data_IF_272061033288
#
_entry.id   IF_272061033288
#
_cell.length_a   1.000
_cell.length_b   1.000
_cell.length_c   1.000
_cell.angle_alpha   90.00
_cell.angle_beta   90.00
_cell.angle_gamma   90.00
#
_symmetry.space_group_name_H-M   'P 1'
#
loop_
_entity.id
_entity.type
_entity.pdbx_description
1 polymer ?
#
# COMPACT_ATOMS: atom_id res chain seq x y z
N UNK A 1 -10.79 -42.60 -18.04
CA UNK A 1 -11.34 -43.16 -17.79
C UNK A 1 -12.28 -42.31 -16.66
N UNK A 2 -13.99 -42.47 -17.01
CA UNK A 2 -14.94 -41.75 -16.30
C UNK A 2 -15.37 -42.48 -15.06
N UNK A 3 -15.88 -41.70 -14.41
CA UNK A 3 -16.78 -42.35 -13.19
C UNK A 3 -18.18 -43.33 -13.57
N UNK A 4 -18.50 -43.36 -14.86
CA UNK A 4 -19.32 -43.59 -15.36
C UNK A 4 -19.04 -44.92 -16.04
N UNK A 5 -17.95 -45.03 -15.96
CA UNK A 5 -16.87 -46.67 -16.51
C UNK A 5 -17.36 -47.44 -14.75
N UNK A 6 -16.42 -46.88 -14.11
CA UNK A 6 -16.57 -47.46 -12.79
C UNK A 6 -18.34 -48.12 -12.31
N UNK A 7 -19.03 -46.95 -12.61
CA UNK A 7 -20.37 -47.13 -12.27
C UNK A 7 -20.79 -48.43 -13.04
N UNK A 8 -20.40 -48.72 -13.97
CA UNK A 8 -20.60 -50.06 -15.00
C UNK A 8 -20.17 -51.31 -14.69
N UNK A 9 -18.85 -51.17 -13.81
CA UNK A 9 -18.27 -52.37 -13.58
C UNK A 9 -18.55 -52.47 -12.12
N UNK A 10 -19.06 -51.48 -11.22
CA UNK A 10 -19.34 -51.95 -10.13
C UNK A 10 -20.78 -52.22 -9.81
N UNK A 11 -21.50 -52.39 -11.38
CA UNK A 11 -23.09 -51.98 -11.25
C UNK A 11 -23.75 -51.79 -10.27
N UNK A 12 -23.40 -50.14 -10.62
CA UNK A 12 -23.79 -48.98 -8.96
C UNK A 12 -24.67 -47.67 -10.70
N UNK A 13 -25.40 -47.30 -9.76
CA UNK A 13 -25.41 -45.86 -10.54
C UNK A 13 -24.22 -45.02 -10.21
N UNK A 14 -23.53 -44.08 -11.21
CA UNK A 14 -23.14 -43.04 -10.80
C UNK A 14 -23.55 -42.13 -9.59
N UNK A 15 -24.07 -41.75 -9.38
CA UNK A 15 -24.58 -41.56 -7.73
C UNK A 15 -23.64 -42.01 -6.52
N UNK A 16 -23.99 -43.31 -7.00
CA UNK A 16 -23.54 -44.35 -5.94
C UNK A 16 -21.74 -44.22 -5.78
N UNK A 17 -21.34 -44.34 -7.04
CA UNK A 17 -19.91 -43.77 -7.05
C UNK A 17 -19.57 -42.59 -6.79
N UNK A 18 -20.33 -41.20 -7.16
CA UNK A 18 -20.06 -40.10 -6.49
C UNK A 18 -19.79 -39.72 -4.92
N UNK A 19 -20.88 -40.57 -3.93
CA UNK A 19 -21.10 -41.15 -2.70
C UNK A 19 -19.85 -41.82 -2.00
N UNK A 20 -19.35 -43.01 -2.30
CA UNK A 20 -18.14 -43.65 -2.17
C UNK A 20 -16.84 -42.68 -2.55
N UNK A 21 -16.75 -41.89 -3.32
CA UNK A 21 -15.71 -41.02 -3.47
C UNK A 21 -16.03 -40.06 -2.34
N UNK A 22 -16.69 -39.30 -2.34
CA UNK A 22 -17.26 -38.28 -1.17
C UNK A 22 -17.26 -38.97 0.25
N UNK A 23 -17.35 -39.87 0.62
CA UNK A 23 -17.67 -40.35 1.90
C UNK A 23 -18.50 -40.06 2.51
N UNK A 24 -19.93 -39.18 1.88
CA UNK A 24 -21.42 -38.73 2.11
C UNK A 24 -22.27 -40.56 2.79
N UNK A 25 -23.06 -40.31 3.51
CA UNK A 25 -23.93 -41.67 4.03
C UNK A 25 -24.45 -41.62 2.64
N UNK A 26 -25.69 -42.67 2.59
CA UNK A 26 -25.91 -43.45 1.39
C UNK A 26 -25.74 -44.59 0.55
N UNK A 27 -24.63 -44.89 0.78
CA UNK A 27 -24.66 -46.15 0.46
C UNK A 27 -23.80 -47.17 1.70
N UNK A 28 -23.94 -48.79 1.42
CA UNK A 28 -23.56 -49.62 2.81
C UNK A 28 -21.71 -49.50 2.37
N UNK A 29 -20.79 -49.84 3.41
CA UNK A 29 -19.90 -49.83 3.39
C UNK A 29 -19.32 -50.99 2.71
N UNK A 30 -19.94 -52.00 2.77
CA UNK A 30 -19.26 -52.90 1.59
C UNK A 30 -19.18 -52.67 0.18
N UNK A 31 -20.92 -51.71 -0.27
CA UNK A 31 -20.68 -51.00 -1.72
C UNK A 31 -19.65 -50.46 -1.99
N UNK A 32 -19.05 -49.52 -0.98
CA UNK A 32 -18.61 -48.71 -0.69
C UNK A 32 -16.72 -48.80 -0.93
N UNK A 33 -16.49 -50.09 -0.48
CA UNK A 33 -15.31 -50.74 -0.36
C UNK A 33 -15.29 -51.24 -1.47
N UNK A 34 -16.16 -51.85 -2.46
CA UNK A 34 -16.45 -52.20 -3.83
C UNK A 34 -16.04 -51.06 -4.88
N UNK A 35 -16.91 -50.34 -4.60
CA UNK A 35 -16.30 -49.60 -5.79
C UNK A 35 -15.02 -48.67 -5.72
N UNK A 36 -14.48 -48.58 -4.63
CA UNK A 36 -13.23 -47.43 -4.23
C UNK A 36 -11.97 -48.47 -4.30
N UNK A 37 -12.16 -50.19 -4.27
CA UNK A 37 -10.98 -51.52 -5.09
C UNK A 37 -11.16 -51.28 -6.68
N UNK A 38 -12.25 -51.11 -6.92
CA UNK A 38 -12.47 -51.46 -8.62
C UNK A 38 -11.21 -50.03 -9.45
N UNK A 39 -12.10 -48.84 -8.53
CA UNK A 39 -11.13 -47.61 -8.93
C UNK A 39 -9.52 -47.47 -8.93
N UNK A 40 -9.18 -48.42 -7.49
CA UNK A 40 -7.64 -48.42 -7.67
C UNK A 40 -7.36 -49.30 -8.71
N UNK A 41 -8.27 -50.78 -8.56
CA UNK A 41 -7.52 -51.54 -9.75
C UNK A 41 -7.52 -51.37 -11.15
N UNK A 42 -8.44 -50.21 -11.39
CA UNK A 42 -8.01 -49.21 -12.43
C UNK A 42 -7.49 -48.32 -12.97
N UNK A 43 -6.85 -47.80 -12.13
CA UNK A 43 -5.80 -46.33 -11.68
C UNK A 43 -6.31 -45.31 -12.34
N UNK A 44 -8.15 -45.06 -12.30
CA UNK A 44 -8.37 -44.26 -11.56
C UNK A 44 -8.25 -43.69 -10.30
N UNK A 45 -7.24 -42.72 -10.26
CA UNK A 45 -6.67 -41.08 -9.93
C UNK A 45 -8.36 -39.76 -9.79
N UNK A 46 -9.03 -40.51 -8.79
CA UNK A 46 -10.06 -39.12 -8.82
C UNK A 46 -9.07 -38.03 -8.15
N UNK A 47 -9.31 -36.72 -9.45
CA UNK A 47 -8.52 -35.58 -8.79
C UNK A 47 -9.34 -35.62 -7.28
N UNK A 48 -8.60 -35.09 -6.47
CA UNK A 48 -9.46 -34.74 -5.06
C UNK A 48 -10.04 -33.82 -5.17
N UNK A 49 -11.74 -34.04 -5.22
CA UNK A 49 -12.44 -32.45 -4.67
C UNK A 49 -12.02 -32.32 -3.38
N UNK A 50 -11.12 -31.69 -2.85
CA UNK A 50 -11.28 -30.97 -2.16
C UNK A 50 -12.60 -30.68 -1.18
N UNK A 51 -13.20 -32.06 -0.64
CA UNK A 51 -13.71 -32.02 0.50
C UNK A 51 -13.21 -31.70 1.17
N UNK A 52 -13.38 -30.33 2.00
CA UNK A 52 -12.87 -29.98 2.77
C UNK A 52 -13.56 -30.47 3.75
N UNK A 53 -13.50 -31.53 4.51
CA UNK A 53 -14.10 -31.27 5.82
C UNK A 53 -13.47 -30.21 6.54
N UNK A 54 -14.50 -29.79 6.49
CA UNK A 54 -14.56 -28.13 7.65
C UNK A 54 -15.24 -29.12 9.18
N UNK A 55 -13.81 -29.88 9.69
CA UNK A 55 -13.86 -29.43 11.06
C UNK A 55 -14.06 -27.86 11.23
N UNK A 56 -15.26 -27.63 11.48
CA UNK A 56 -15.42 -26.17 12.34
C UNK A 56 -13.98 -26.32 13.55
N UNK A 57 -12.84 -26.18 12.87
CA UNK A 57 -11.61 -25.36 13.93
C UNK A 57 -12.33 -23.87 13.50
N UNK A 58 -12.95 -23.39 14.48
CA UNK A 58 -13.03 -22.35 14.38
C UNK A 58 -11.86 -21.22 13.62
N UNK A 59 -12.08 -20.64 12.30
CA UNK A 59 -10.34 -20.58 11.80
C UNK A 59 -10.52 -19.39 12.15
N UNK A 60 -9.54 -18.77 13.34
CA UNK A 60 -9.52 -17.55 13.78
C UNK A 60 -9.17 -16.62 12.47
N UNK A 61 -10.19 -15.48 12.86
CA UNK A 61 -10.28 -14.70 11.10
C UNK A 61 -9.68 -13.18 12.03
N UNK A 62 -8.70 -12.97 11.25
CA UNK A 62 -8.83 -11.17 11.22
C UNK A 62 -9.40 -10.33 10.48
N UNK A 63 -10.04 -9.11 10.83
CA UNK A 63 -10.68 -7.79 9.62
C UNK A 63 -9.80 -6.65 9.13
N UNK A 64 -9.17 -7.05 8.38
CA UNK A 64 -8.47 -5.76 7.43
C UNK A 64 -9.41 -4.50 7.09
N UNK A 65 -10.17 -3.32 7.98
CA UNK A 65 -10.89 -2.56 8.18
C UNK A 65 -10.06 -1.16 7.33
N UNK A 66 -11.40 -0.65 6.39
CA UNK A 66 -11.04 0.63 5.36
C UNK A 66 -11.76 1.59 5.62
N UNK A 67 -11.67 2.55 6.11
CA UNK A 67 -12.90 3.90 5.62
C UNK A 67 -12.50 4.11 4.29
N UNK A 68 -13.47 4.16 3.42
CA UNK A 68 -13.87 4.75 1.99
C UNK A 68 -14.35 6.28 2.03
N UNK A 69 -14.16 6.88 0.92
CA UNK A 69 -14.94 8.07 0.67
C UNK A 69 -14.26 8.99 1.54
N UNK A 70 -12.85 8.98 1.87
CA UNK A 70 -12.03 9.73 2.85
C UNK A 70 -10.87 9.77 2.44
N UNK A 71 -10.44 11.67 2.14
CA UNK A 71 -8.97 11.88 1.63
C UNK A 71 -8.84 11.32 0.44
N UNK A 72 -7.55 10.33 0.83
CA UNK A 72 -7.03 9.88 -0.42
C UNK A 72 -7.19 8.29 -0.53
N UNK A 73 -8.07 7.83 0.34
CA UNK A 73 -8.65 6.34 0.26
C UNK A 73 -10.22 6.50 -0.25
N UNK A 74 -10.31 6.44 -1.91
CA UNK A 74 -11.30 6.15 -2.97
C UNK A 74 -11.63 4.66 -2.56
N UNK A 75 -13.22 4.29 -2.81
CA UNK A 75 -13.33 2.91 -2.90
C UNK A 75 -12.43 1.23 -3.59
N UNK A 76 -11.84 2.33 -4.25
CA UNK A 76 -11.01 1.82 -5.31
C UNK A 76 -9.69 1.56 -4.96
N UNK A 77 -9.56 1.87 -3.70
CA UNK A 77 -8.26 2.09 -3.02
C UNK A 77 -7.06 0.66 -2.97
N UNK A 78 -7.73 -0.28 -3.38
CA UNK A 78 -6.70 -2.04 -3.71
C UNK A 78 -6.00 -2.05 -5.09
N UNK A 79 -7.18 -0.63 -5.76
CA UNK A 79 -6.17 -0.57 -7.17
C UNK A 79 -4.74 -0.05 -7.35
N UNK A 80 -4.67 0.73 -5.89
CA UNK A 80 -3.66 1.83 -5.60
C UNK A 80 -2.17 0.56 -5.66
N UNK A 81 -1.24 1.19 -6.12
CA UNK A 81 0.08 0.22 -6.08
C UNK A 81 0.27 -0.01 -4.54
N UNK A 82 0.24 1.03 -3.30
CA UNK A 82 0.91 1.01 -1.79
C UNK A 82 -0.14 0.00 -1.43
N UNK A 83 -1.53 0.47 -1.32
CA UNK A 83 -2.13 -0.57 -0.65
C UNK A 83 -2.47 -1.85 -1.25
N UNK A 84 -2.55 -1.88 -2.50
CA UNK A 84 -1.99 -3.29 -2.97
C UNK A 84 -1.08 -4.14 -2.69
N UNK A 85 -0.07 -3.77 -2.63
CA UNK A 85 1.12 -4.38 -2.06
C UNK A 85 0.99 -4.52 -0.33
N UNK A 86 0.64 -3.77 0.10
CA UNK A 86 0.51 -3.46 1.80
C UNK A 86 -0.49 -4.90 2.23
N UNK A 87 -1.74 -4.55 1.57
CA UNK A 87 -2.55 -5.92 1.49
C UNK A 87 -2.45 -7.03 1.00
N UNK A 88 -1.28 -7.38 0.27
CA UNK A 88 -1.06 -9.11 -0.27
C UNK A 88 -0.31 -9.62 0.99
N UNK A 89 0.73 -8.20 1.62
CA UNK A 89 1.43 -8.47 2.51
C UNK A 89 1.16 -9.31 3.66
N UNK A 90 -0.31 -8.41 4.55
CA UNK A 90 -1.06 -8.65 5.51
C UNK A 90 -1.99 -10.00 5.21
N UNK A 91 -2.46 -10.41 4.13
CA UNK A 91 -2.69 -11.67 3.68
C UNK A 91 -2.03 -13.00 3.82
N UNK A 92 -0.89 -12.70 3.26
CA UNK A 92 0.54 -13.55 3.63
C UNK A 92 0.56 -13.62 5.09
N UNK A 93 0.90 -12.96 5.85
CA UNK A 93 1.05 -12.98 7.38
C UNK A 93 -0.14 -13.72 7.75
N UNK A 94 -1.08 -13.11 7.82
CA UNK A 94 -2.26 -13.73 7.91
C UNK A 94 -2.12 -15.74 7.83
N UNK A 95 -2.01 -16.00 6.60
CA UNK A 95 -2.34 -17.31 6.38
C UNK A 95 -0.92 -18.07 6.62
N UNK A 96 0.01 -17.70 7.10
CA UNK A 96 1.19 -18.17 7.80
C UNK A 96 1.35 -18.48 8.88
N UNK A 97 -0.07 -17.31 10.01
CA UNK A 97 0.18 -17.67 11.49
C UNK A 97 -0.91 -18.49 11.31
N UNK A 98 -1.57 -19.52 10.38
CA UNK A 98 -2.82 -20.36 10.58
C UNK A 98 -4.52 -19.39 10.76
N UNK A 99 -4.00 -17.87 10.24
CA UNK A 99 -5.18 -17.19 9.90
C UNK A 99 -6.17 -16.81 8.74
N UNK A 100 -7.53 -16.53 8.33
CA UNK A 100 -7.87 -15.95 7.81
C UNK A 100 -8.10 -14.40 7.99
N UNK A 101 -8.06 -13.80 6.36
CA UNK A 101 -8.30 -12.15 6.60
C UNK A 101 -9.33 -12.13 5.57
N UNK A 102 -10.30 -11.50 5.97
CA UNK A 102 -11.30 -10.52 5.61
C UNK A 102 -11.16 -8.91 5.46
N UNK A 103 -11.10 -8.38 4.37
CA UNK A 103 -11.33 -7.49 4.31
C UNK A 103 -12.73 -6.64 3.86
N UNK A 104 -12.56 -5.47 4.70
CA UNK A 104 -14.01 -4.98 4.88
C UNK A 104 -14.04 -3.35 4.95
N UNK A 105 -14.66 -3.03 4.11
CA UNK A 105 -14.40 -1.67 3.61
C UNK A 105 -15.78 -0.90 3.93
N UNK A 106 -15.84 0.43 4.60
CA UNK A 106 -16.87 1.00 5.43
C UNK A 106 -17.02 2.17 4.49
N UNK A 107 -18.08 3.16 3.87
CA UNK A 107 -18.51 4.22 3.60
C UNK A 107 -18.47 5.27 4.84
N UNK A 108 -18.05 6.39 4.59
CA UNK A 108 -17.49 7.18 5.41
C UNK A 108 -19.05 7.74 6.26
N UNK A 109 -20.22 7.88 5.12
CA UNK A 109 -20.94 8.52 5.44
C UNK A 109 -21.97 7.10 6.39
N UNK A 110 -21.56 5.86 6.73
CA UNK A 110 -22.00 4.78 7.53
C UNK A 110 -21.11 4.55 7.99
N UNK A 111 -20.42 5.24 8.70
CA UNK A 111 -19.28 5.01 9.84
C UNK A 111 -19.61 4.50 10.92
N UNK A 112 -20.70 4.90 11.82
CA UNK A 112 -20.66 4.62 13.09
C UNK A 112 -21.64 3.05 12.84
N UNK A 113 -22.39 3.10 11.77
CA UNK A 113 -23.66 1.40 12.05
C UNK A 113 -22.50 0.81 11.50
N UNK A 114 -21.44 0.72 10.93
CA UNK A 114 -20.79 -0.11 10.06
C UNK A 114 -19.71 -0.80 11.37
N UNK A 115 -19.17 0.03 11.71
CA UNK A 115 -18.56 -0.33 12.96
C UNK A 115 -19.01 -0.99 14.37
N UNK A 116 -19.91 -0.73 14.48
CA UNK A 116 -20.97 -1.66 15.58
C UNK A 116 -21.51 -2.46 14.48
N UNK A 117 -21.66 -2.83 13.16
CA UNK A 117 -21.62 -4.21 12.75
C UNK A 117 -20.50 -5.07 12.71
N UNK A 118 -19.22 -4.77 12.55
CA UNK A 118 -17.64 -5.31 12.88
C UNK A 118 -17.98 -5.80 13.60
N UNK A 119 -18.03 -4.79 14.47
CA UNK A 119 -17.99 -5.44 16.36
C UNK A 119 -18.79 -6.54 16.96
N UNK A 120 -20.43 -6.46 16.53
CA UNK A 120 -20.91 -8.05 16.49
C UNK A 120 -20.30 -8.54 16.15
N UNK A 121 -19.46 -9.02 14.93
CA UNK A 121 -19.22 -10.08 14.22
C UNK A 121 -18.49 -11.11 15.31
N UNK A 122 -18.55 -12.03 15.93
CA UNK A 122 -17.84 -13.10 17.34
C UNK A 122 -16.81 -13.82 16.15
N UNK A 123 -16.83 -13.60 15.45
CA UNK A 123 -16.13 -14.29 14.63
C UNK A 123 -14.23 -13.44 14.56
N UNK A 124 -14.48 -12.56 14.76
CA UNK A 124 -12.82 -11.19 14.65
C UNK A 124 -12.38 -11.60 16.01
N UNK A 125 -11.11 -12.09 15.78
CA UNK A 125 -10.09 -12.29 16.78
C UNK A 125 -9.02 -10.92 16.53
N UNK A 126 -9.52 -9.65 15.76
CA UNK A 126 -8.99 -9.02 15.63
C UNK A 126 -8.96 -8.21 14.25
N UNK A 127 -8.72 -6.47 14.29
CA UNK A 127 -8.96 -5.81 13.58
C UNK A 127 -7.88 -5.34 13.18
N UNK A 128 -7.15 -5.48 12.04
CA UNK A 128 -6.28 -4.41 11.51
C UNK A 128 -7.01 -3.30 11.01
N UNK A 129 -6.93 -1.98 11.33
CA UNK A 129 -7.72 -0.66 10.43
C UNK A 129 -6.70 0.20 9.60
N UNK A 130 -6.95 0.12 8.65
CA UNK A 130 -6.04 1.30 7.70
C UNK A 130 -6.33 2.55 8.19
N UNK A 131 -5.10 3.12 8.94
CA UNK A 131 -5.72 4.96 9.71
C UNK A 131 -5.35 6.16 8.78
N UNK A 132 -4.78 5.62 7.39
CA UNK A 132 -3.92 6.63 6.79
C UNK A 132 -4.79 8.30 6.58
N UNK A 133 -6.36 8.39 6.77
CA UNK A 133 -7.02 9.35 6.38
C UNK A 133 -7.86 9.56 7.88
N UNK A 134 -7.65 9.06 8.72
CA UNK A 134 -8.82 8.91 10.27
C UNK A 134 -7.98 9.98 10.84
N UNK A 135 -9.38 10.78 11.47
CA UNK A 135 -8.45 11.95 12.44
C UNK A 135 -8.48 10.75 13.99
N UNK A 136 -7.92 11.55 14.86
CA UNK A 136 -8.01 10.73 16.27
C UNK A 136 -8.99 10.14 16.83
N UNK A 137 -10.19 11.27 17.04
CA UNK A 137 -11.49 11.13 17.15
C UNK A 137 -12.22 9.72 16.73
N UNK A 138 -11.87 9.65 15.64
CA UNK A 138 -12.52 8.77 14.29
C UNK A 138 -11.82 7.31 14.71
N UNK A 139 -10.49 7.41 14.84
CA UNK A 139 -9.78 6.18 15.80
C UNK A 139 -9.70 5.65 17.02
N UNK A 140 -9.92 6.88 17.66
CA UNK A 140 -10.33 6.51 19.15
C UNK A 140 -12.08 5.60 19.39
N UNK A 141 -12.74 6.13 18.40
CA UNK A 141 -14.34 5.72 18.11
C UNK A 141 -14.29 4.40 17.95
N UNK A 142 -13.32 3.69 17.01
CA UNK A 142 -13.38 2.35 16.67
C UNK A 142 -12.91 1.74 17.86
N UNK A 143 -11.68 2.01 18.18
CA UNK A 143 -10.93 1.74 19.87
C UNK A 143 -12.03 1.51 20.77
N UNK A 144 -12.64 2.49 21.11
CA UNK A 144 -14.08 1.73 21.77
C UNK A 144 -14.79 0.56 21.77
N UNK A 145 -14.89 0.61 20.61
CA UNK A 145 -15.26 -0.67 19.95
C UNK A 145 -15.16 -2.16 19.59
N UNK A 146 -13.73 -1.74 19.15
CA UNK A 146 -13.26 -2.98 18.81
C UNK A 146 -11.77 -3.14 19.83
N UNK A 147 -11.49 -3.67 20.61
CA UNK A 147 -10.55 -3.42 21.83
C UNK A 147 -9.58 -4.43 21.34
N UNK A 148 -9.37 -5.57 20.43
CA UNK A 148 -8.29 -6.06 19.26
C UNK A 148 -8.08 -5.28 18.53
N UNK A 149 -7.98 -3.74 18.51
CA UNK A 149 -7.19 -3.23 17.50
C UNK A 149 -5.62 -2.72 17.25
N UNK A 150 -5.75 -3.04 15.84
CA UNK A 150 -3.91 -2.65 15.73
C UNK A 150 -4.27 -1.59 14.89
N UNK A 151 -3.55 -0.33 14.30
CA UNK A 151 -3.59 1.03 13.06
C UNK A 151 -2.61 1.39 12.93
N UNK A 152 -3.03 0.74 11.24
CA UNK A 152 -1.32 0.94 10.57
C UNK A 152 -1.69 2.32 9.75
N UNK A 153 -0.42 2.73 9.02
CA UNK A 153 -0.11 3.83 8.74
C UNK A 153 -0.23 5.31 8.91
N UNK A 154 -0.85 5.45 9.93
CA UNK A 154 -0.61 6.75 10.88
C UNK A 154 -0.25 6.36 12.52
N UNK A 155 -0.21 7.46 13.63
CA UNK A 155 0.06 7.31 14.74
C UNK A 155 -0.72 8.53 15.56
N UNK A 156 -1.26 8.04 16.61
CA UNK A 156 -1.56 9.29 17.60
C UNK A 156 -0.81 8.78 19.09
N UNK A 157 -0.37 9.58 19.51
CA UNK A 157 0.75 9.47 20.75
C UNK A 157 -0.21 9.25 21.85
N UNK A 158 -1.26 9.75 21.87
CA UNK A 158 -2.49 10.12 23.32
C UNK A 158 -3.01 8.98 23.06
N UNK A 159 -3.53 8.31 21.95
CA UNK A 159 -4.08 7.03 21.96
C UNK A 159 -3.78 5.66 22.71
N UNK A 160 -4.35 4.94 23.59
CA UNK A 160 -3.39 3.99 24.23
C UNK A 160 -4.13 2.47 22.93
N UNK A 161 -3.57 2.79 22.02
CA UNK A 161 -3.96 2.01 21.18
C UNK A 161 -2.23 1.40 20.69
N UNK A 162 -2.18 0.05 19.95
CA UNK A 162 -1.06 -0.42 19.08
C UNK A 162 -1.01 0.30 16.93
N UNK A 163 -0.17 1.12 17.27
CA UNK A 163 0.03 1.40 16.12
C UNK A 163 1.68 0.99 15.25
N UNK A 164 1.37 1.02 14.02
CA UNK A 164 2.24 0.95 13.09
C UNK A 164 2.62 1.39 12.00
N UNK A 165 3.45 2.64 12.07
CA UNK A 165 3.26 3.80 11.07
C UNK A 165 4.71 3.44 10.59
N UNK A 166 4.69 4.30 9.64
CA UNK A 166 6.28 4.81 8.58
C UNK A 166 6.95 5.89 9.20
N UNK A 167 8.29 5.71 9.33
CA UNK A 167 9.13 6.75 9.44
C UNK A 167 9.44 7.84 8.66
N UNK A 168 8.14 8.89 8.36
CA UNK A 168 8.23 9.26 7.52
C UNK A 168 8.95 10.30 6.93
N UNK A 169 9.34 11.73 8.68
CA UNK A 169 10.31 12.41 8.53
C UNK A 169 12.02 12.04 8.53
N UNK A 170 12.14 10.26 8.53
CA UNK A 170 13.49 9.96 8.01
C UNK A 170 13.34 10.06 6.67
N UNK A 171 12.46 9.34 6.67
CA UNK A 171 12.54 8.76 4.52
C UNK A 171 12.76 10.28 4.04
N UNK A 172 11.90 11.82 4.03
CA UNK A 172 11.96 12.76 3.70
C UNK A 172 13.32 13.46 3.89
N UNK A 173 13.90 13.46 5.09
CA UNK A 173 15.16 13.56 5.66
C UNK A 173 16.08 13.13 4.70
N UNK A 174 16.24 12.04 4.50
CA UNK A 174 17.13 11.37 3.41
C UNK A 174 16.93 12.09 1.97
N UNK A 175 15.70 11.75 1.49
CA UNK A 175 15.78 12.87 -0.08
C UNK A 175 15.93 13.87 0.17
N UNK A 176 15.98 14.70 1.25
CA UNK A 176 16.37 15.95 0.92
C UNK A 176 17.89 16.33 1.23
N UNK A 177 18.38 15.50 1.98
CA UNK A 177 19.82 15.27 2.21
C UNK A 177 20.63 14.87 0.74
N UNK A 178 20.48 13.97 0.07
CA UNK A 178 20.44 13.68 -1.14
C UNK A 178 20.79 14.79 -1.89
N UNK A 179 19.55 15.26 -2.67
CA UNK A 179 19.92 16.41 -3.16
C UNK A 179 20.64 17.64 -2.80
N UNK A 180 20.91 17.93 -1.72
CA UNK A 180 21.64 19.01 -1.06
C UNK A 180 23.24 18.30 -1.28
N UNK A 181 23.31 17.03 -1.11
CA UNK A 181 24.43 16.78 -0.99
C UNK A 181 25.18 16.15 -2.64
N UNK A 182 24.66 16.21 -3.66
CA UNK A 182 24.45 16.01 -4.62
C UNK A 182 24.52 17.77 -5.53
N UNK A 183 24.40 17.98 -4.59
CA UNK A 183 24.52 19.98 -5.20
C UNK A 183 23.67 20.50 -5.58
N UNK A 184 22.25 20.46 -5.44
CA UNK A 184 21.02 21.12 -5.43
C UNK A 184 20.75 22.11 -4.69
N UNK A 185 20.39 23.53 -5.18
CA UNK A 185 20.41 24.99 -4.20
C UNK A 185 18.48 25.63 -4.26
N UNK A 186 18.48 25.16 -5.62
CA UNK A 186 16.98 25.61 -6.19
C UNK A 186 16.41 24.55 -6.12
N UNK A 187 15.78 24.20 -5.36
CA UNK A 187 15.05 22.73 -4.69
C UNK A 187 13.34 23.45 -4.46
N UNK A 188 12.71 22.64 -5.38
CA UNK A 188 10.92 22.76 -5.00
C UNK A 188 10.27 21.29 -4.22
N UNK A 189 9.44 21.73 -3.74
CA UNK A 189 8.40 20.47 -3.36
C UNK A 189 7.57 20.31 -4.02
N UNK A 190 7.00 19.17 -4.16
CA UNK A 190 5.35 19.23 -4.50
C UNK A 190 4.51 17.90 -3.62
N UNK A 191 3.77 18.86 -3.12
CA UNK A 191 2.56 18.79 -1.62
C UNK A 191 1.32 17.99 -2.46
N UNK A 192 1.13 16.80 -1.76
CA UNK A 192 -0.52 16.71 -2.13
C UNK A 192 -1.21 17.51 -1.64
N UNK A 193 -2.28 17.31 -2.31
CA UNK A 193 -3.61 18.63 -1.65
C UNK A 193 -4.72 18.05 -0.59
N UNK A 194 -4.64 16.92 -0.56
CA UNK A 194 -5.11 16.00 0.05
C UNK A 194 -3.94 15.61 1.75
N UNK A 195 -4.14 17.08 3.16
CA UNK A 195 -3.22 16.67 3.53
C UNK A 195 -3.59 15.27 4.66
N UNK A 196 -2.63 14.41 5.03
CA UNK A 196 -2.62 13.53 5.80
C UNK A 196 -1.06 13.48 7.00
N UNK A 197 -1.43 13.17 7.75
CA UNK A 197 -0.26 12.71 9.15
C UNK A 197 0.87 12.22 7.99
N UNK A 198 1.38 11.37 7.63
CA UNK A 198 2.19 11.03 6.53
C UNK A 198 2.68 12.03 5.41
N UNK A 199 1.95 13.16 5.08
CA UNK A 199 2.63 14.09 4.45
C UNK A 199 3.33 14.93 5.15
N UNK A 200 2.55 15.48 6.34
CA UNK A 200 3.05 16.37 7.28
C UNK A 200 4.46 16.45 7.74
N UNK A 201 4.60 14.81 8.19
CA UNK A 201 6.02 14.29 8.37
C UNK A 201 6.62 14.42 7.18
N UNK A 202 6.17 14.20 6.07
CA UNK A 202 7.52 14.22 4.78
C UNK A 202 8.45 15.05 4.61
N UNK A 203 7.24 16.68 4.71
CA UNK A 203 7.09 17.63 4.68
C UNK A 203 8.35 18.19 5.82
N UNK A 204 8.10 18.14 7.40
CA UNK A 204 8.83 18.18 8.06
C UNK A 204 10.51 17.36 8.09
N UNK A 205 10.68 16.61 8.32
CA UNK A 205 11.52 15.65 7.50
C UNK A 205 12.76 16.41 6.30
N UNK A 206 11.89 16.69 5.24
CA UNK A 206 12.30 17.22 3.75
C UNK A 206 12.90 18.73 4.50
N UNK A 207 12.17 19.63 5.52
CA UNK A 207 12.48 20.57 5.54
C UNK A 207 13.36 20.64 6.76
N UNK A 208 13.86 19.46 7.17
CA UNK A 208 14.97 19.47 8.46
C UNK A 208 16.04 19.16 7.74
N UNK A 209 16.54 18.57 6.51
CA UNK A 209 17.46 18.09 5.42
C UNK A 209 18.13 19.33 5.08
N UNK A 210 17.00 20.41 4.76
CA UNK A 210 17.26 21.52 3.60
C UNK A 210 17.98 22.57 5.17
N UNK A 211 17.45 22.79 5.92
CA UNK A 211 17.78 23.60 7.35
C UNK A 211 19.20 23.48 7.68
N UNK A 212 19.46 22.09 7.36
CA UNK A 212 20.80 21.69 7.90
C UNK A 212 22.29 22.13 7.10
N UNK A 213 21.74 22.09 5.81
CA UNK A 213 22.38 22.95 4.52
C UNK A 213 22.66 24.72 4.81
N UNK A 214 21.77 25.32 5.30
CA UNK A 214 21.48 26.45 5.08
C UNK A 214 20.02 26.63 3.86
N UNK A 215 19.17 25.96 3.98
CA UNK A 215 18.76 26.13 2.67
C UNK A 215 17.05 25.86 2.90
N UNK A 216 16.02 26.79 2.51
CA UNK A 216 14.82 26.35 2.47
C UNK A 216 14.29 25.90 1.17
N UNK A 217 12.44 25.98 1.26
CA UNK A 217 11.68 25.45 0.29
C UNK A 217 11.40 26.95 -0.13
N UNK A 218 11.39 27.94 -1.22
CA UNK A 218 10.69 29.15 -1.32
C UNK A 218 9.70 28.40 -1.78
N UNK A 219 8.21 29.55 -0.99
CA UNK A 219 7.29 29.42 -1.24
C UNK A 219 6.65 29.33 -2.83
N UNK A 220 7.24 30.41 -3.94
CA UNK A 220 7.29 29.66 -5.36
C UNK A 220 7.62 28.33 -5.87
N UNK A 221 8.56 27.80 -5.03
CA UNK A 221 8.68 26.47 -5.41
C UNK A 221 7.92 25.13 -4.54
N UNK A 222 6.67 25.67 -4.16
CA UNK A 222 5.92 24.90 -3.44
C UNK A 222 5.03 24.66 -4.46
N UNK A 223 4.42 23.32 -4.96
CA UNK A 223 3.45 22.78 -5.41
C UNK A 223 2.53 21.66 -4.50
N UNK A 224 1.06 22.21 -5.44
CA UNK A 224 0.47 21.25 -4.31
C UNK A 224 -0.81 20.74 -5.97
N UNK A 225 -0.57 19.50 -5.40
CA UNK A 225 -1.88 18.66 -6.61
C UNK A 225 -2.28 17.54 -5.78
N UNK A 226 -3.01 16.73 -6.68
CA UNK A 226 -3.64 15.34 -6.22
C UNK A 226 -2.63 14.44 -5.99
N UNK A 227 -2.96 13.46 -4.85
CA UNK A 227 -1.68 12.20 -5.24
C UNK A 227 -2.42 11.15 -5.62
N UNK A 228 -2.35 11.26 -7.35
CA UNK A 228 -2.93 10.11 -8.22
C UNK A 228 -2.14 10.31 -9.27
N UNK A 229 -1.41 9.43 -10.50
CA UNK A 229 -0.84 9.28 -11.68
C UNK A 229 -1.81 10.06 -12.80
N UNK A 230 -2.97 10.26 -12.66
CA UNK A 230 -3.53 11.01 -13.64
C UNK A 230 -3.95 12.09 -13.43
N UNK A 231 -5.06 12.73 -12.33
CA UNK A 231 -5.67 13.57 -12.17
C UNK A 231 -4.68 15.08 -11.80
N UNK A 232 -3.40 14.63 -11.36
CA UNK A 232 -2.59 15.51 -10.81
C UNK A 232 -1.80 16.47 -12.34
N UNK A 233 -2.25 15.57 -13.40
CA UNK A 233 -1.46 16.22 -14.73
C UNK A 233 -1.88 17.74 -15.01
N UNK A 234 -2.79 18.05 -15.23
CA UNK A 234 -3.30 19.55 -15.41
C UNK A 234 -3.25 20.46 -14.12
N UNK A 235 -2.94 20.12 -13.43
CA UNK A 235 -2.86 20.76 -12.39
C UNK A 235 -1.51 21.44 -12.17
N UNK A 236 -0.56 20.04 -12.12
CA UNK A 236 0.77 19.89 -12.33
C UNK A 236 1.15 21.11 -13.56
N UNK A 237 1.19 20.91 -14.26
CA UNK A 237 1.53 21.51 -15.48
C UNK A 237 1.67 23.38 -15.65
N UNK A 238 -0.51 23.97 -14.76
CA UNK A 238 0.10 25.16 -14.95
C UNK A 238 0.62 25.73 -13.45
N UNK A 239 1.13 24.63 -12.57
CA UNK A 239 1.51 25.79 -11.62
C UNK A 239 3.03 24.87 -12.06
N UNK A 240 3.59 24.68 -12.47
CA UNK A 240 4.78 24.68 -13.18
C UNK A 240 5.31 25.56 -14.69
N UNK A 241 4.31 25.91 -15.35
CA UNK A 241 3.67 26.91 -16.33
C UNK A 241 4.04 28.35 -15.35
N UNK A 242 3.29 28.12 -14.37
CA UNK A 242 3.25 29.81 -13.47
C UNK A 242 4.39 29.94 -12.67
N UNK A 243 4.94 29.71 -12.36
CA UNK A 243 6.56 29.14 -11.88
C UNK A 243 7.28 29.51 -13.17
N UNK A 244 7.03 28.98 -14.28
CA UNK A 244 8.23 29.42 -15.18
C UNK A 244 8.05 30.94 -15.66
N UNK A 245 6.65 31.58 -15.55
CA UNK A 245 6.31 33.19 -15.90
C UNK A 245 6.55 33.99 -14.99
N UNK A 246 6.84 33.09 -13.54
CA UNK A 246 6.71 34.08 -11.96
C UNK A 246 8.07 34.31 -11.94
N UNK A 247 9.23 33.08 -12.14
CA UNK A 247 10.54 33.32 -11.87
C UNK A 247 11.81 33.07 -12.99
N UNK A 248 11.10 33.27 -14.14
CA UNK A 248 11.64 32.91 -15.08
C UNK A 248 12.72 31.24 -15.51
N UNK A 249 12.38 30.55 -14.50
CA UNK A 249 13.41 28.87 -14.24
C UNK A 249 12.32 28.38 -13.43
N UNK A 250 12.18 26.46 -13.46
CA UNK A 250 11.99 25.80 -12.62
C UNK A 250 13.16 25.90 -11.95
N UNK A 251 12.56 25.15 -10.57
CA UNK A 251 13.85 24.36 -9.40
C UNK A 251 14.86 23.43 -10.22
N UNK A 252 16.05 23.26 -9.74
CA UNK A 252 16.82 22.55 -10.43
C UNK A 252 16.35 20.39 -9.98
N UNK A 253 15.55 20.71 -8.78
CA UNK A 253 15.35 19.44 -8.40
C UNK A 253 13.92 19.64 -7.91
N UNK A 254 13.10 18.59 -8.02
CA UNK A 254 11.98 18.20 -7.33
C UNK A 254 11.82 17.07 -6.21
N UNK A 255 11.35 17.13 -5.16
CA UNK A 255 11.04 16.03 -4.13
C UNK A 255 9.33 16.28 -4.18
N UNK A 256 8.97 15.06 -4.44
CA UNK A 256 7.34 14.57 -4.40
C UNK A 256 6.88 13.73 -2.86
N UNK A 257 5.80 13.94 -2.64
CA UNK A 257 5.33 13.81 -1.57
C UNK A 257 5.05 11.91 -1.32
N UNK A 258 4.87 11.74 -2.91
CA UNK A 258 4.46 9.84 -3.00
C UNK A 258 5.14 10.03 -4.43
N UNK A 259 5.14 9.07 -4.79
CA UNK A 259 5.67 8.44 -6.28
C UNK A 259 4.65 8.50 -7.51
N UNK A 260 3.46 8.32 -6.90
CA UNK A 260 2.11 9.20 -7.84
C UNK A 260 2.32 10.18 -8.08
N UNK A 261 2.71 10.95 -7.53
CA UNK A 261 2.93 12.50 -7.72
C UNK A 261 3.92 12.68 -8.48
N UNK A 262 5.05 12.20 -7.99
CA UNK A 262 6.56 12.22 -8.54
C UNK A 262 6.54 11.67 -10.54
N UNK A 263 5.74 10.58 -10.81
CA UNK A 263 5.50 9.67 -11.79
C UNK A 263 4.66 10.78 -12.50
N UNK A 264 3.48 11.74 -11.82
CA UNK A 264 3.11 12.67 -12.82
C UNK A 264 4.34 13.39 -13.13
N UNK A 265 4.95 14.21 -12.59
CA UNK A 265 5.51 15.38 -12.18
C UNK A 265 6.72 14.75 -13.67
N UNK A 266 7.44 13.97 -13.75
CA UNK A 266 8.36 13.50 -14.69
C UNK A 266 7.66 13.48 -16.20
N UNK A 267 6.35 12.83 -16.32
CA UNK A 267 5.49 12.90 -17.27
C UNK A 267 5.59 14.65 -17.87
N UNK A 268 4.83 15.40 -16.66
CA UNK A 268 4.66 16.57 -17.26
C UNK A 268 6.00 17.66 -17.32
N UNK A 269 6.34 17.20 -16.64
CA UNK A 269 8.07 17.79 -17.29
C UNK A 269 8.72 17.61 -18.83
N UNK A 270 8.88 16.66 -19.22
CA UNK A 270 8.81 15.51 -20.21
C UNK A 270 8.46 16.39 -21.31
N UNK A 271 6.42 16.45 -21.38
CA UNK A 271 5.72 17.37 -21.99
C UNK A 271 5.95 18.69 -22.38
N UNK A 272 6.65 19.52 -21.09
CA UNK A 272 7.01 20.77 -21.37
C UNK A 272 8.35 21.15 -22.15
N UNK A 273 9.06 19.54 -22.44
CA UNK A 273 10.33 19.74 -22.58
C UNK A 273 11.88 20.02 -21.96
N UNK A 274 11.43 19.47 -20.68
CA UNK A 274 12.54 19.26 -19.97
C UNK A 274 12.93 17.98 -20.13
N UNK A 275 14.54 17.65 -19.80
CA UNK A 275 14.95 16.36 -19.25
C UNK A 275 14.85 16.08 -17.91
N UNK A 276 14.77 14.84 -17.51
CA UNK A 276 14.81 14.20 -16.27
C UNK A 276 16.06 13.13 -16.53
N UNK A 277 17.05 13.37 -15.67
CA UNK A 277 17.54 13.87 -14.59
C UNK A 277 18.11 15.53 -14.90
N UNK A 278 18.51 15.64 -15.86
CA UNK A 278 19.39 16.65 -16.59
C UNK A 278 19.11 18.00 -16.46
N UNK A 279 17.96 18.43 -16.92
CA UNK A 279 17.62 19.82 -16.42
C UNK A 279 16.81 19.54 -15.00
N UNK A 280 16.04 18.99 -14.71
CA UNK A 280 15.37 18.40 -13.39
C UNK A 280 15.10 17.31 -12.62
N UNK A 281 15.92 17.39 -11.80
CA UNK A 281 16.05 15.69 -10.78
C UNK A 281 14.44 15.58 -9.72
N UNK A 282 14.11 14.36 -9.64
CA UNK A 282 13.00 14.08 -9.24
C UNK A 282 13.13 12.96 -8.69
N UNK A 283 12.82 13.33 -7.12
CA UNK A 283 12.55 12.01 -6.53
C UNK A 283 10.65 12.03 -5.50
N UNK A 284 10.55 10.40 -5.63
CA UNK A 284 9.46 10.31 -4.76
C UNK A 284 9.54 9.80 -3.32
N UNK A 285 8.35 8.78 -3.66
CA UNK A 285 8.36 8.22 -1.66
C UNK A 285 7.36 7.44 -1.83
N UNK A 286 7.54 6.14 -0.87
CA UNK A 286 6.95 4.75 -1.58
C UNK A 286 7.04 3.47 -1.88
N UNK A 287 8.67 4.01 -3.04
CA UNK A 287 9.00 2.96 -3.91
C UNK A 287 7.89 1.80 -4.52
N UNK A 288 6.80 2.67 -5.12
CA UNK A 288 5.94 1.77 -5.74
C UNK A 288 6.16 0.49 -7.33
N UNK A 289 6.30 -0.32 -7.34
CA UNK A 289 6.16 -1.21 -8.84
C UNK A 289 6.06 -0.17 -10.01
N UNK A 290 5.96 1.20 -10.48
CA UNK A 290 5.98 1.63 -11.21
C UNK A 290 7.05 2.67 -11.60
N UNK A 291 7.33 2.38 -10.43
CA UNK A 291 8.59 3.55 -9.62
C UNK A 291 9.82 2.70 -10.60
N UNK A 292 9.91 1.59 -10.98
CA UNK A 292 11.04 0.98 -12.11
C UNK A 292 10.43 0.84 -13.39
N UNK A 293 9.36 1.35 -14.08
CA UNK A 293 8.81 0.76 -14.84
C UNK A 293 9.12 2.67 -15.78
N UNK A 294 8.78 3.15 -15.20
CA UNK A 294 8.72 4.63 -15.93
C UNK A 294 10.44 4.77 -16.12
N UNK A 295 10.56 5.83 -16.97
CA UNK A 295 11.80 5.85 -17.82
C UNK A 295 12.12 7.67 -17.62
N UNK A 296 13.35 7.89 -17.12
CA UNK A 296 14.45 6.96 -16.26
C UNK A 296 13.57 6.35 -15.12
N UNK A 297 14.49 5.79 -14.75
CA UNK A 297 14.12 4.77 -13.29
C UNK A 297 13.68 5.94 -11.88
N UNK A 298 12.87 5.65 -11.24
CA UNK A 298 12.88 6.96 -9.84
C UNK A 298 13.33 6.30 -8.73
N UNK A 299 14.14 7.29 -8.35
CA UNK A 299 15.03 7.99 -7.28
C UNK A 299 13.68 7.83 -6.05
N UNK A 300 13.85 6.97 -4.97
CA UNK A 300 12.66 7.09 -4.35
C UNK A 300 12.90 6.76 -2.66
N UNK A 301 11.98 6.70 -1.78
CA UNK A 301 12.29 6.39 -0.65
C UNK A 301 11.48 5.13 -0.54
N UNK A 302 12.13 3.92 -0.15
CA UNK A 302 11.12 2.69 0.37
C UNK A 302 10.78 2.25 1.56
N UNK A 303 9.56 2.26 1.40
CA UNK A 303 8.52 1.75 2.61
C UNK A 303 8.45 0.38 2.84
N UNK A 304 8.94 -0.34 4.32
CA UNK A 304 9.24 -1.47 4.63
C UNK A 304 7.72 -2.14 4.57
N UNK A 305 6.41 -2.59 3.97
CA UNK A 305 5.65 -2.55 4.11
C UNK A 305 4.65 -4.03 4.17
N UNK A 306 6.23 -5.01 3.69
CA UNK A 306 6.13 -6.31 4.53
C UNK A 306 6.26 -6.50 5.80
N UNK A 307 6.85 -5.76 6.05
CA UNK A 307 7.50 -5.49 8.05
C UNK A 307 6.74 -4.77 9.10
N UNK A 308 5.70 -3.66 8.28
CA UNK A 308 4.60 -3.22 8.76
C UNK A 308 3.45 -4.29 8.99
N UNK A 309 3.19 -4.91 8.02
CA UNK A 309 2.07 -6.36 7.91
C UNK A 309 2.57 -7.06 8.89
N UNK A 310 3.48 -7.91 8.57
CA UNK A 310 4.29 -8.27 9.87
C UNK A 310 3.94 -8.08 10.80
N UNK A 311 4.51 -7.05 11.36
CA UNK A 311 4.46 -6.15 12.65
C UNK A 311 2.80 -6.15 13.09
N UNK A 312 1.77 -6.03 12.31
CA UNK A 312 0.35 -5.48 12.66
C UNK A 312 0.13 -6.85 12.89
N UNK A 313 -0.02 -7.81 12.06
CA UNK A 313 -0.41 -9.19 12.54
C UNK A 313 -0.24 -9.91 13.26
N UNK A 314 1.33 -9.65 13.74
CA UNK A 314 1.66 -10.13 14.72
C UNK A 314 1.55 -9.93 16.11
N UNK A 315 0.95 -8.57 16.60
CA UNK A 315 0.67 -7.99 17.46
C UNK A 315 -0.58 -8.56 17.79
N UNK A 316 -1.61 -8.68 16.86
CA UNK A 316 -3.25 -9.55 16.94
C UNK A 316 -2.54 -10.90 17.75
N UNK A 317 -1.78 -11.36 17.23
CA UNK A 317 -1.66 -13.14 16.91
C UNK A 317 -0.92 -13.73 17.97
N UNK A 318 0.01 -13.12 18.59
CA UNK A 318 0.83 -12.95 19.46
C UNK A 318 0.24 -13.30 21.10
N UNK A 319 0.39 -14.36 21.22
CA UNK A 319 -0.42 -14.97 23.00
C UNK A 319 0.57 -14.05 24.02
N UNK A 320 1.95 -13.74 23.76
CA UNK A 320 2.10 -12.78 24.92
C UNK A 320 1.43 -11.28 24.86
N UNK A 321 1.12 -11.20 23.54
CA UNK A 321 0.41 -9.40 23.36
C UNK A 321 -1.55 -9.44 24.08
N UNK A 322 -1.99 -10.99 23.63
CA UNK A 322 -3.16 -11.39 24.74
C UNK A 322 -3.22 -10.89 26.32
N UNK A 323 -4.15 -10.00 26.58
CA UNK A 323 -4.43 -9.69 27.82
C UNK A 323 -3.53 -8.97 28.33
N UNK A 324 -2.28 -8.06 27.50
CA UNK A 324 -1.39 -6.82 28.23
C UNK A 324 -2.26 -5.99 27.88
N UNK A 325 -1.97 -4.52 28.96
CA UNK A 325 -2.50 -3.38 29.21
C UNK A 325 -1.25 -2.49 28.35
N UNK A 326 0.00 -2.98 28.07
CA UNK A 326 0.58 -2.34 27.19
C UNK A 326 -0.02 -2.29 26.03
N UNK A 327 0.13 -1.05 25.36
CA UNK A 327 0.46 -1.07 23.57
C UNK A 327 1.60 -0.29 23.25
N UNK A 328 1.86 -0.58 22.15
CA UNK A 328 3.50 0.10 21.38
C UNK A 328 2.68 0.67 20.20
N UNK A 329 3.54 1.77 20.12
CA UNK A 329 3.35 2.64 18.66
C UNK A 329 5.03 2.15 17.72
N UNK A 330 4.85 1.55 17.17
CA UNK A 330 6.31 1.65 16.02
C UNK A 330 5.88 1.95 14.75
N UNK A 331 6.92 2.87 15.19
CA UNK A 331 8.00 3.35 13.71
C UNK A 331 8.71 2.43 12.97
N UNK A 332 8.63 2.33 11.65
CA UNK A 332 9.27 1.36 10.98
C UNK A 332 10.37 2.45 10.04
N UNK A 333 11.00 2.14 10.12
CA UNK A 333 12.55 2.95 9.21
C UNK A 333 12.13 2.48 7.76
N UNK A 334 12.45 3.89 6.74
CA UNK A 334 12.63 3.71 5.17
C UNK A 334 14.20 3.76 4.65
N UNK A 335 14.26 3.53 3.94
CA UNK A 335 15.38 3.07 2.87
C UNK A 335 15.21 4.37 1.66
N UNK A 336 16.69 4.68 1.44
CA UNK A 336 16.95 5.54 0.50
C UNK A 336 16.93 4.70 -0.87
N UNK A 337 16.61 4.97 -2.09
CA UNK A 337 16.56 3.85 -3.24
C UNK A 337 17.00 4.64 -4.39
N UNK A 338 18.40 4.92 -4.80
CA UNK A 338 19.10 5.81 -5.48
C UNK A 338 18.65 5.25 -6.69
N UNK A 339 18.12 5.67 -8.37
CA UNK A 339 17.78 5.30 -9.39
C UNK A 339 18.69 6.05 -10.25
N UNK A 340 17.46 6.37 -11.59
CA UNK A 340 18.34 7.34 -12.60
C UNK A 340 17.22 8.60 -12.56
N UNK A 341 16.60 9.26 -11.62
CA UNK A 341 15.78 10.44 -12.03
C UNK A 341 16.66 11.61 -11.23
N UNK A 342 17.76 11.34 -10.83
CA UNK A 342 18.45 12.49 -9.89
C UNK A 342 19.92 12.58 -10.47
N UNK A 343 20.43 13.35 -10.23
CA UNK A 343 21.99 14.08 -10.76
C UNK A 343 22.41 15.36 -10.45
N UNK A 344 23.48 15.58 -10.38
CA UNK A 344 24.34 17.03 -9.97
C UNK A 344 23.43 17.83 -10.91
N UNK A 345 23.24 18.99 -10.47
CA UNK A 345 22.62 20.35 -11.52
C UNK A 345 23.76 20.58 -12.29
N UNK A 346 23.28 20.77 -13.37
CA UNK A 346 24.14 21.42 -14.49
C UNK A 346 24.33 22.35 -14.28
N UNK A 347 25.71 23.19 -14.45
CA UNK A 347 25.91 24.54 -14.42
C UNK A 347 25.31 25.72 -15.15
N UNK A 348 24.41 26.57 -14.80
CA UNK A 348 23.80 26.58 -15.86
C UNK A 348 24.30 27.69 -16.98
N UNK A 349 24.57 26.70 -18.33
CA UNK A 349 25.46 27.28 -19.48
C UNK A 349 24.25 28.58 -19.83
N UNK A 350 24.61 30.11 -19.61
CA UNK A 350 24.07 31.42 -19.40
C UNK A 350 24.18 30.77 -21.43
N UNK A 351 22.19 30.59 -21.29
CA UNK A 351 21.83 31.10 -22.70
C UNK A 351 22.51 32.56 -23.68
N UNK A 352 23.60 32.24 -23.91
CA UNK A 352 24.40 33.25 -25.20
C UNK A 352 23.13 33.86 -25.53
N UNK A 353 22.65 34.90 -25.69
CA UNK A 353 21.73 35.74 -26.99
C UNK A 353 23.20 35.73 -27.97
N UNK A 354 22.48 34.80 -29.42
CA UNK A 354 23.29 35.12 -30.72
C UNK A 354 22.22 33.99 -31.66
N UNK A 355 21.04 34.19 -32.12
CA UNK A 355 20.25 34.27 -33.68
C UNK A 355 20.74 35.31 -34.33
N UNK A 356 21.85 35.62 -35.01
CA UNK A 356 21.65 36.29 -36.14
C UNK A 356 20.94 35.70 -37.04
N UNK A 357 19.79 36.03 -37.48
CA UNK A 357 19.50 35.93 -38.89
C UNK A 357 20.02 36.61 -39.90
N UNK A 358 20.36 35.24 -40.93
CA UNK A 358 21.23 35.49 -42.45
C UNK A 358 19.92 36.34 -43.35
N UNK A 359 20.53 37.61 -43.78
CA UNK A 359 19.60 38.43 -44.64
C UNK A 359 19.45 37.50 -45.84
#
# INVERSE_FOLDING_TARGET
MRMEDIAKIAQVSKSAVSLAFSGKPGIGNETRERILRIAREMGYNAKPRVTATVQEKSSKQLVFLVITNLGIISEEYYQQPFFRELIHFVEERCRSKGYSVVFSSVDMEHFDQSIRAVADDHRNSGVILLGTNLSREQIAFVADKLPQLVVLDTCYDTLPIHFVEINNAMGAYQAGAHLCDIGHKDIGYVASNVRIHNFEERKAGFAAALREKGLEVAPSRTFSVAPTLLSSQDSMRQQLEGCLHAEGKLPTALFCECDYIAISAMKTLTELGYRVPEDISVIGFDNINESVIVTPELTTIHVEKEKMARLAVDLLTDPAEHGSNARSKTRVDTRFVARLSTCAPTAAVGVGSSVSKPG
#
